data_IF_936624186478
#
_entry.id   IF_936624186478
#
_cell.length_a   1.000
_cell.length_b   1.000
_cell.length_c   1.000
_cell.angle_alpha   90.00
_cell.angle_beta   90.00
_cell.angle_gamma   90.00
#
_symmetry.space_group_name_H-M   'P 1'
#
loop_
_entity.id
_entity.type
_entity.pdbx_description
1 polymer ?
#
# COMPACT_ATOMS: atom_id res chain seq x y z
N UNK A 1 -13.68 8.27 30.58
CA UNK A 1 -13.76 7.55 29.79
C UNK A 1 -13.95 8.21 28.46
N UNK A 2 -13.18 7.37 27.58
CA UNK A 2 -12.27 8.45 26.19
C UNK A 2 -13.42 7.21 25.11
N UNK A 3 -12.81 8.41 23.66
CA UNK A 3 -13.32 7.65 22.14
C UNK A 3 -13.63 8.65 20.83
N UNK A 4 -13.44 9.55 20.90
CA UNK A 4 -13.72 10.85 19.86
C UNK A 4 -12.75 10.85 18.70
N UNK A 5 -10.96 9.99 19.42
CA UNK A 5 -9.74 10.76 17.99
C UNK A 5 -10.16 9.51 16.69
N UNK A 6 -11.29 8.50 16.60
CA UNK A 6 -10.64 7.52 15.57
C UNK A 6 -11.40 7.40 14.57
N UNK A 7 -11.73 8.49 14.45
CA UNK A 7 -13.32 8.38 13.00
C UNK A 7 -13.01 9.60 11.80
N UNK A 8 -12.27 10.36 11.99
CA UNK A 8 -11.69 11.27 11.65
C UNK A 8 -10.46 11.16 10.11
N UNK A 9 -9.66 9.94 10.19
CA UNK A 9 -8.79 9.74 9.29
C UNK A 9 -9.57 8.59 7.98
N UNK A 10 -11.01 8.69 8.35
CA UNK A 10 -11.32 7.82 6.61
C UNK A 10 -12.13 9.13 6.10
N UNK A 11 -11.75 9.94 5.58
CA UNK A 11 -12.64 11.45 5.43
C UNK A 11 -12.07 11.29 3.51
N UNK A 12 -10.63 11.09 3.34
CA UNK A 12 -10.45 11.18 1.88
C UNK A 12 -9.64 9.80 1.13
N UNK A 13 -10.72 8.85 1.15
CA UNK A 13 -10.32 7.80 -0.45
C UNK A 13 -10.42 8.32 -1.08
N UNK A 14 -8.90 8.10 -2.01
CA UNK A 14 -9.09 8.48 -3.17
C UNK A 14 -9.67 7.64 -4.39
N UNK A 15 -10.52 6.70 -3.72
CA UNK A 15 -11.22 5.68 -4.61
C UNK A 15 -12.80 6.56 -4.92
N UNK A 16 -12.69 7.60 -4.06
CA UNK A 16 -14.07 8.07 -3.76
C UNK A 16 -14.81 8.85 -5.28
N UNK A 17 -13.34 9.31 -5.90
CA UNK A 17 -13.41 10.20 -7.41
C UNK A 17 -13.94 9.37 -8.23
N UNK A 18 -13.45 7.94 -8.32
CA UNK A 18 -13.93 7.03 -9.25
C UNK A 18 -15.04 6.46 -8.84
N UNK A 19 -15.33 5.93 -7.89
CA UNK A 19 -16.72 5.84 -7.40
C UNK A 19 -17.79 6.66 -7.83
N UNK A 20 -17.81 7.32 -7.87
CA UNK A 20 -18.36 9.06 -8.40
C UNK A 20 -18.59 9.15 -10.28
N UNK A 21 -17.32 8.49 -10.60
CA UNK A 21 -17.35 8.37 -11.90
C UNK A 21 -18.40 7.22 -12.71
N UNK A 22 -18.57 6.14 -11.45
CA UNK A 22 -19.08 5.26 -12.33
C UNK A 22 -20.58 5.15 -11.95
N UNK A 23 -20.63 6.10 -10.53
CA UNK A 23 -21.99 6.48 -11.02
C UNK A 23 -22.90 6.86 -11.71
N UNK A 24 -22.16 7.71 -11.99
CA UNK A 24 -22.70 8.73 -13.37
C UNK A 24 -22.93 8.11 -14.67
N UNK A 25 -21.87 6.77 -15.19
CA UNK A 25 -21.99 6.16 -16.30
C UNK A 25 -22.11 4.69 -15.86
N UNK A 26 -23.94 4.87 -15.55
CA UNK A 26 -24.55 3.25 -15.35
C UNK A 26 -24.44 2.24 -16.61
N UNK A 27 -23.82 2.30 -17.73
CA UNK A 27 -23.08 1.89 -19.23
C UNK A 27 -22.44 0.98 -18.81
N UNK A 28 -21.88 1.18 -18.00
CA UNK A 28 -20.64 0.09 -17.92
C UNK A 28 -21.05 -1.30 -16.69
N UNK A 29 -21.51 -2.54 -17.78
CA UNK A 29 -22.15 -3.65 -17.40
C UNK A 29 -20.66 -4.10 -16.59
N UNK A 30 -20.87 -4.76 -15.58
CA UNK A 30 -19.46 -5.36 -14.25
C UNK A 30 -18.96 -6.33 -15.44
N UNK A 31 -19.66 -6.55 -16.34
CA UNK A 31 -18.83 -8.34 -16.94
C UNK A 31 -19.72 -7.69 -18.64
N UNK A 32 -18.48 -7.58 -19.46
CA UNK A 32 -18.30 -7.80 -20.83
C UNK A 32 -17.70 -9.40 -21.12
N UNK A 33 -18.94 -10.22 -21.77
CA UNK A 33 -18.33 -11.32 -21.96
C UNK A 33 -17.90 -12.66 -20.67
N UNK A 34 -18.86 -12.16 -19.39
CA UNK A 34 -18.17 -13.16 -18.47
C UNK A 34 -16.85 -12.91 -17.74
N UNK A 35 -16.14 -12.12 -18.70
CA UNK A 35 -14.73 -11.27 -18.27
C UNK A 35 -14.77 -9.99 -17.05
N UNK A 36 -14.15 -10.95 -15.59
CA UNK A 36 -14.67 -9.70 -15.00
C UNK A 36 -13.65 -8.65 -15.73
N UNK A 37 -14.41 -7.62 -15.42
CA UNK A 37 -13.66 -5.43 -15.78
C UNK A 37 -12.70 -5.47 -14.67
N UNK A 38 -11.50 -5.06 -15.51
CA UNK A 38 -10.09 -4.34 -15.00
C UNK A 38 -9.98 -3.24 -13.68
N UNK A 39 -11.17 -3.14 -13.61
CA UNK A 39 -11.70 -2.33 -12.78
C UNK A 39 -11.92 -3.03 -10.85
N UNK A 40 -12.23 -4.12 -11.38
CA UNK A 40 -12.79 -4.72 -10.39
C UNK A 40 -11.32 -5.30 -9.41
N UNK A 41 -10.00 -4.96 -9.87
CA UNK A 41 -9.17 -5.59 -9.52
C UNK A 41 -8.40 -4.51 -8.23
N UNK A 42 -9.02 -3.47 -8.59
CA UNK A 42 -8.50 -2.12 -7.29
C UNK A 42 -9.75 -1.79 -6.35
N UNK A 43 -11.09 -1.80 -6.91
CA UNK A 43 -11.70 -0.70 -6.96
C UNK A 43 -12.86 -1.60 -6.09
N UNK A 44 -13.37 -1.51 -4.49
CA UNK A 44 -14.13 -1.87 -4.00
C UNK A 44 -15.21 -2.28 -4.28
N UNK A 45 -15.92 -3.34 -3.94
CA UNK A 45 -17.52 -3.34 -4.66
C UNK A 45 -18.41 -2.54 -3.92
N UNK A 46 -19.96 -2.93 -4.22
CA UNK A 46 -20.82 -2.66 -3.07
C UNK A 46 -21.15 -2.82 -1.46
N UNK A 47 -20.47 -2.39 -0.68
CA UNK A 47 -20.62 -2.69 0.99
C UNK A 47 -19.42 -3.66 1.48
N UNK A 48 -18.65 -3.96 0.31
CA UNK A 48 -17.02 -4.71 0.59
C UNK A 48 -15.99 -3.98 1.02
N UNK A 49 -15.63 -4.30 2.60
CA UNK A 49 -14.58 -3.55 2.87
C UNK A 49 -13.15 -3.93 3.30
N UNK A 50 -12.31 -2.95 2.93
CA UNK A 50 -11.14 -3.22 2.27
C UNK A 50 -10.39 -3.84 3.33
N UNK A 51 -10.86 -4.21 4.63
CA UNK A 51 -9.48 -5.17 5.62
C UNK A 51 -10.68 -6.13 6.15
N UNK A 52 -10.79 -7.13 6.26
CA UNK A 52 -11.22 -8.13 7.47
C UNK A 52 -10.59 -8.83 8.23
N UNK A 53 -10.89 -9.21 9.69
CA UNK A 53 -10.21 -9.49 10.59
C UNK A 53 -10.91 -10.99 11.22
N UNK A 54 -10.31 -11.97 11.04
CA UNK A 54 -10.55 -13.18 11.65
C UNK A 54 -9.36 -13.19 13.06
N UNK A 55 -9.91 -13.53 14.11
CA UNK A 55 -8.96 -13.81 15.07
C UNK A 55 -9.21 -15.84 15.27
N UNK A 56 -7.65 -16.64 15.10
CA UNK A 56 -7.43 -17.88 15.07
C UNK A 56 -7.52 -18.12 16.05
N UNK A 57 -8.50 -19.24 16.66
CA UNK A 57 -8.16 -20.41 17.60
C UNK A 57 -7.25 -21.40 17.70
N UNK A 58 -6.63 -21.68 16.46
CA UNK A 58 -5.54 -22.83 16.10
C UNK A 58 -4.38 -22.41 17.55
N UNK A 59 -4.16 -21.02 17.13
CA UNK A 59 -3.15 -20.52 17.50
C UNK A 59 -3.12 -19.39 18.54
N UNK A 60 -2.37 -19.26 19.58
CA UNK A 60 -2.57 -18.25 20.70
C UNK A 60 -1.94 -16.62 20.06
N UNK A 61 -2.63 -16.01 19.89
CA UNK A 61 -2.18 -14.09 20.05
C UNK A 61 -2.24 -14.18 18.09
N UNK A 62 -2.53 -14.78 17.42
CA UNK A 62 -3.69 -15.31 16.01
C UNK A 62 -4.04 -14.13 15.39
N UNK A 63 -4.15 -13.70 14.29
CA UNK A 63 -5.10 -13.01 13.71
C UNK A 63 -4.78 -13.09 11.99
N UNK A 64 -6.20 -13.61 11.29
CA UNK A 64 -5.92 -13.26 9.67
C UNK A 64 -6.56 -12.16 9.34
N UNK A 65 -5.70 -11.27 8.72
CA UNK A 65 -6.17 -10.44 8.11
C UNK A 65 -6.16 -10.78 6.58
N UNK A 66 -7.28 -10.35 5.88
CA UNK A 66 -8.01 -10.70 4.80
C UNK A 66 -8.16 -9.07 4.19
N UNK A 67 -7.56 -9.08 3.13
CA UNK A 67 -7.29 -8.20 2.40
C UNK A 67 -7.58 -7.70 0.70
N UNK A 68 -8.51 -6.84 0.47
CA UNK A 68 -10.21 -7.16 -0.70
C UNK A 68 -8.77 -5.87 -1.55
N UNK A 69 -9.29 -6.23 -2.92
CA UNK A 69 -8.88 -5.47 -4.32
C UNK A 69 -7.10 -4.75 -3.79
N UNK A 70 -6.12 -5.92 -3.67
CA UNK A 70 -4.73 -6.15 -3.13
C UNK A 70 -4.30 -7.16 -3.81
N UNK A 71 -2.58 -6.99 -3.68
CA UNK A 71 -1.86 -8.16 -4.50
C UNK A 71 -0.87 -8.07 -3.14
N UNK A 72 0.22 -9.01 -4.32
CA UNK A 72 1.27 -9.05 -3.62
C UNK A 72 2.39 -8.24 -3.17
N UNK A 73 2.26 -6.56 -4.22
CA UNK A 73 2.65 -6.01 -3.46
C UNK A 73 2.58 -5.23 -2.15
N UNK A 74 1.68 -5.42 -1.71
CA UNK A 74 0.96 -4.96 -0.48
C UNK A 74 1.82 -6.39 0.71
N UNK A 75 0.94 -6.92 0.50
CA UNK A 75 1.10 -8.36 0.91
C UNK A 75 2.54 -9.16 1.40
N UNK A 76 3.41 -8.53 0.26
CA UNK A 76 4.86 -9.03 0.76
C UNK A 76 5.50 -8.05 1.37
N UNK A 77 5.10 -6.37 1.09
CA UNK A 77 5.81 -5.70 1.54
C UNK A 77 5.29 -5.17 2.87
N UNK A 78 4.19 -5.75 3.78
CA UNK A 78 3.73 -5.90 4.97
C UNK A 78 4.52 -7.45 5.77
N UNK A 79 4.71 -8.21 4.97
CA UNK A 79 5.08 -9.51 5.64
C UNK A 79 6.66 -8.97 6.01
N UNK A 80 7.48 -8.68 4.81
CA UNK A 80 8.94 -8.10 4.89
C UNK A 80 8.94 -7.17 6.49
N UNK A 81 8.22 -6.16 6.43
CA UNK A 81 8.18 -5.63 7.90
C UNK A 81 8.20 -6.06 8.86
N UNK A 82 7.20 -6.77 8.84
CA UNK A 82 6.55 -7.44 9.77
C UNK A 82 7.82 -8.39 10.78
N UNK A 83 8.42 -9.03 10.05
CA UNK A 83 9.55 -9.81 10.20
C UNK A 83 10.85 -8.90 10.84
N UNK A 84 10.52 -7.77 10.92
CA UNK A 84 11.92 -6.63 11.63
C UNK A 84 11.29 -6.90 12.88
N UNK A 85 10.04 -6.85 13.37
CA UNK A 85 9.57 -6.45 14.54
C UNK A 85 10.15 -7.60 15.87
N UNK A 86 10.92 -7.67 16.65
CA UNK A 86 11.02 -8.73 17.60
C UNK A 86 9.88 -9.51 18.12
N UNK A 87 8.79 -8.61 18.78
CA UNK A 87 7.88 -9.33 19.34
C UNK A 87 6.62 -9.72 17.82
N UNK A 88 7.12 -10.06 17.00
CA UNK A 88 5.99 -11.04 15.86
C UNK A 88 7.12 -11.97 15.71
N UNK A 89 6.12 -12.86 15.89
CA UNK A 89 6.95 -14.72 15.96
C UNK A 89 6.32 -15.07 14.67
N UNK A 90 5.04 -15.15 14.11
CA UNK A 90 5.17 -15.51 12.95
C UNK A 90 4.03 -13.86 11.90
N UNK A 91 4.83 -14.21 10.95
CA UNK A 91 3.93 -13.40 9.41
C UNK A 91 4.20 -14.27 8.25
N UNK A 92 2.85 -14.17 7.68
CA UNK A 92 3.17 -14.74 6.18
C UNK A 92 1.66 -14.78 5.31
N UNK A 93 1.87 -14.41 4.45
CA UNK A 93 0.67 -13.45 3.31
C UNK A 93 0.84 -14.88 2.40
N UNK A 94 -0.55 -14.78 2.22
CA UNK A 94 -0.73 -16.13 0.43
C UNK A 94 -2.37 -15.30 -0.56
N UNK A 95 -2.02 -15.67 -1.55
CA UNK A 95 -2.85 -15.58 -2.21
C UNK A 95 -3.72 -16.34 -2.27
N UNK A 96 -4.93 -16.71 -1.94
CA UNK A 96 -5.72 -17.51 -2.13
C UNK A 96 -5.66 -18.36 -3.32
N UNK A 97 -6.62 -17.53 -4.54
CA UNK A 97 -6.89 -17.58 -5.82
C UNK A 97 -6.23 -16.56 -6.67
N UNK A 98 -5.66 -16.51 -7.75
CA UNK A 98 -4.94 -15.31 -8.81
C UNK A 98 -6.10 -14.55 -9.37
N UNK A 99 -7.05 -15.59 -9.60
CA UNK A 99 -7.94 -14.44 -10.38
C UNK A 99 -8.78 -13.75 -9.59
N UNK A 100 -8.63 -13.47 -8.04
CA UNK A 100 -9.41 -12.59 -7.22
C UNK A 100 -8.03 -11.44 -6.48
N UNK A 101 -8.51 -9.85 -6.64
CA UNK A 101 -7.54 -9.44 -5.80
C UNK A 101 -7.19 -9.44 -4.25
N UNK A 102 -7.20 -10.54 -4.06
CA UNK A 102 -7.10 -10.90 -2.47
C UNK A 102 -5.85 -11.14 -1.73
N UNK A 103 -5.51 -11.18 -0.65
CA UNK A 103 -4.69 -12.11 0.41
C UNK A 103 -4.79 -11.94 1.59
N UNK A 104 -4.82 -12.89 2.40
CA UNK A 104 -4.89 -13.52 3.21
C UNK A 104 -3.64 -13.28 4.52
N UNK A 105 -3.48 -12.86 5.08
CA UNK A 105 -2.04 -12.64 5.96
C UNK A 105 -2.52 -12.70 7.77
N UNK A 106 -1.53 -13.45 7.65
CA UNK A 106 -1.59 -14.61 9.05
C UNK A 106 -0.41 -13.76 9.53
N UNK A 107 -0.65 -13.07 10.80
CA UNK A 107 0.25 -12.51 12.33
C UNK A 107 0.00 -13.67 12.96
N UNK A 108 1.54 -13.30 14.23
CA UNK A 108 1.51 -14.16 15.13
C UNK A 108 2.28 -13.25 16.39
N UNK A 109 1.94 -12.77 17.18
CA UNK A 109 2.70 -11.97 18.34
C UNK A 109 2.89 -13.01 19.70
N UNK A 110 4.01 -12.11 20.22
CA UNK A 110 4.46 -12.92 21.92
C UNK A 110 3.31 -12.48 23.06
N UNK A 111 2.25 -11.88 22.65
CA UNK A 111 0.99 -11.49 23.59
C UNK A 111 2.33 -9.73 24.23
N UNK A 112 3.04 -9.34 24.12
CA UNK A 112 3.26 -8.12 24.26
C UNK A 112 2.78 -6.73 23.75
N UNK A 113 2.19 -7.23 22.25
CA UNK A 113 1.33 -6.40 21.69
C UNK A 113 0.23 -6.95 20.74
N UNK A 114 -1.03 -6.58 20.41
CA UNK A 114 -1.56 -7.41 19.88
C UNK A 114 -1.42 -7.32 18.38
N UNK A 115 -1.59 -8.44 17.44
CA UNK A 115 -1.10 -8.83 16.30
C UNK A 115 -1.97 -7.47 15.46
N UNK A 116 -3.12 -6.87 15.81
CA UNK A 116 -3.31 -5.59 15.05
C UNK A 116 -2.61 -4.34 15.32
N UNK A 117 -2.49 -4.19 16.34
CA UNK A 117 -0.99 -2.97 16.59
C UNK A 117 0.00 -3.53 15.84
N UNK A 118 0.32 -4.43 15.66
CA UNK A 118 1.48 -4.79 15.03
C UNK A 118 1.71 -4.48 13.67
N UNK A 119 0.41 -4.79 12.88
CA UNK A 119 -0.06 -4.74 11.66
C UNK A 119 0.36 -2.86 11.26
N UNK A 120 -0.41 -2.19 12.45
CA UNK A 120 -0.91 -0.60 12.25
C UNK A 120 0.21 0.01 12.44
N UNK A 121 1.59 -0.54 12.92
CA UNK A 121 2.34 0.07 13.37
C UNK A 121 3.65 -0.32 12.12
N UNK A 122 3.86 -1.81 11.55
CA UNK A 122 4.51 -2.07 10.00
C UNK A 122 3.68 -0.88 9.35
N UNK A 123 2.30 -0.29 9.45
CA UNK A 123 2.10 0.24 7.83
C UNK A 123 2.67 1.69 8.53
N UNK A 124 2.59 2.64 9.58
CA UNK A 124 3.24 3.80 9.79
C UNK A 124 4.26 3.80 9.76
N UNK A 125 5.36 2.59 9.99
CA UNK A 125 7.01 2.64 9.70
C UNK A 125 7.07 2.69 8.49
N UNK A 126 6.23 1.99 7.14
CA UNK A 126 6.71 2.01 6.22
C UNK A 126 6.45 3.33 5.65
N UNK A 127 5.25 3.62 5.89
CA UNK A 127 4.91 5.84 5.44
C UNK A 127 5.93 6.08 5.74
N UNK A 128 6.55 5.93 6.73
CA UNK A 128 7.81 7.41 7.15
C UNK A 128 9.02 6.71 6.21
N UNK A 129 9.37 5.22 5.94
CA UNK A 129 10.32 4.74 5.21
C UNK A 129 10.76 5.38 3.69
N UNK A 130 9.14 5.20 2.94
CA UNK A 130 8.91 5.34 1.54
C UNK A 130 9.01 7.49 1.97
N UNK A 131 8.69 8.04 2.82
CA UNK A 131 8.64 9.49 2.74
C UNK A 131 10.24 10.03 2.52
N UNK A 132 11.26 9.28 3.67
CA UNK A 132 12.53 9.31 3.71
C UNK A 132 13.15 8.92 2.23
N UNK A 133 12.67 8.07 1.48
CA UNK A 133 13.04 7.10 0.69
C UNK A 133 13.04 8.38 -0.73
N UNK A 134 11.45 9.02 -1.11
CA UNK A 134 11.07 10.06 -1.74
C UNK A 134 12.22 11.73 -1.07
N UNK A 135 12.28 11.85 -0.46
CA UNK A 135 12.75 13.16 0.09
C UNK A 135 14.65 12.72 -0.41
N UNK A 136 14.98 11.89 -0.06
CA UNK A 136 16.62 11.56 -0.32
C UNK A 136 16.98 11.49 -1.94
N UNK A 137 15.74 10.46 -2.64
CA UNK A 137 15.70 10.37 -3.82
C UNK A 137 15.18 11.91 -4.73
N UNK A 138 14.64 12.67 -4.26
CA UNK A 138 14.37 13.56 -5.00
C UNK A 138 15.45 14.55 -5.15
N UNK A 139 16.38 14.89 -3.27
CA UNK A 139 17.66 15.78 -3.25
C UNK A 139 18.59 15.21 -4.26
N UNK A 140 19.07 13.84 -4.20
CA UNK A 140 20.29 13.26 -5.59
C UNK A 140 19.83 13.59 -6.90
N UNK A 141 18.25 13.30 -7.19
CA UNK A 141 18.05 13.72 -8.52
C UNK A 141 18.10 15.25 -9.05
N UNK A 142 17.54 15.95 -7.93
CA UNK A 142 18.22 17.22 -8.37
C UNK A 142 18.97 17.63 -8.61
N UNK A 143 20.29 17.55 -7.32
CA UNK A 143 21.70 17.55 -7.80
C UNK A 143 22.44 17.66 -8.71
N UNK A 144 22.00 16.11 -9.47
CA UNK A 144 22.49 14.95 -10.47
C UNK A 144 22.14 16.32 -11.90
N UNK A 145 21.12 16.68 -11.88
CA UNK A 145 20.46 17.33 -12.41
C UNK A 145 21.22 18.75 -13.16
N UNK A 146 21.58 19.37 -11.87
CA UNK A 146 21.94 20.76 -11.84
C UNK A 146 23.46 20.72 -12.47
N UNK A 147 24.27 19.32 -11.75
CA UNK A 147 25.21 19.19 -11.93
C UNK A 147 25.69 19.34 -14.22
N UNK A 148 24.39 18.31 -14.13
CA UNK A 148 24.32 17.72 -15.98
C UNK A 148 24.53 19.12 -16.76
N UNK A 149 23.56 19.92 -16.06
CA UNK A 149 23.50 20.91 -16.98
C UNK A 149 24.06 22.40 -16.64
N UNK A 150 25.09 22.42 -15.68
CA UNK A 150 26.43 23.06 -15.75
C UNK A 150 27.51 22.64 -16.42
N UNK A 151 27.82 21.23 -16.23
CA UNK A 151 28.56 20.83 -17.45
C UNK A 151 28.41 20.98 -19.20
N UNK A 152 27.06 20.99 -19.18
CA UNK A 152 26.57 21.26 -20.36
C UNK A 152 26.82 22.85 -20.91
N UNK A 153 26.52 23.65 -20.24
CA UNK A 153 26.56 24.90 -19.97
C UNK A 153 28.24 25.10 -20.64
N UNK A 154 29.33 24.58 -19.58
CA UNK A 154 30.50 25.02 -19.56
C UNK A 154 31.10 24.46 -21.15
N UNK A 155 30.78 23.12 -21.32
CA UNK A 155 30.95 22.84 -22.70
C UNK A 155 30.66 23.32 -23.95
N UNK A 156 29.65 24.19 -24.03
CA UNK A 156 28.93 24.65 -24.85
C UNK A 156 29.55 25.87 -25.16
N UNK A 157 30.28 26.74 -23.76
CA UNK A 157 30.98 28.05 -24.11
C UNK A 157 32.26 27.55 -24.31
N UNK A 158 32.57 26.60 -24.09
CA UNK A 158 34.32 26.21 -24.60
C UNK A 158 34.54 25.91 -25.97
N UNK A 159 33.11 25.19 -25.93
CA UNK A 159 33.12 25.13 -28.08
C UNK A 159 32.91 26.72 -29.11
N UNK A 160 32.40 27.51 -28.16
CA UNK A 160 32.12 28.76 -28.93
C UNK A 160 33.35 29.71 -28.76
N UNK A 161 34.15 29.73 -28.02
CA UNK A 161 35.50 30.21 -27.60
C UNK A 161 36.57 29.83 -28.65
N UNK A 162 36.32 28.58 -29.58
CA UNK A 162 37.40 28.11 -30.43
C UNK A 162 36.68 28.32 -32.07
N UNK A 163 35.46 29.08 -32.23
CA UNK A 163 35.01 29.58 -33.55
C UNK A 163 35.62 30.73 -34.12
#
# INVERSE_FOLDING_TARGET
MPGKAVDQVVGDDPNTSYKLYLKSNKKVGHRVNGVPSRFELFLLGDGEKKVETREETSAPNTTLFTFNKEDHTLGNLLTQRLHKYPHVTFSAYKVPHPLFATFELRVSTDGSVTPKEAVITACKDIVNELEVLNRSFATEWLGKRIVSEGEQERMARERDNYQ
#
